data_IF_048211381916
#
_entry.id   IF_048211381916
#
_cell.length_a   1.000
_cell.length_b   1.000
_cell.length_c   1.000
_cell.angle_alpha   90.00
_cell.angle_beta   90.00
_cell.angle_gamma   90.00
#
_symmetry.space_group_name_H-M   'P 1'
#
loop_
_entity.id
_entity.type
_entity.pdbx_description
1 polymer ?
#
# COMPACT_ATOMS: atom_id res chain seq x y z
N UNK A 1 -29.00 -11.70 6.43
CA UNK A 1 -29.81 -12.52 5.19
C UNK A 1 -29.61 -13.70 4.68
N UNK A 2 -27.92 -13.63 4.30
CA UNK A 2 -27.38 -14.53 3.37
C UNK A 2 -27.06 -16.06 4.49
N UNK A 3 -26.54 -15.14 6.01
CA UNK A 3 -26.37 -16.16 7.02
C UNK A 3 -27.20 -16.93 7.41
N UNK A 4 -28.80 -16.68 7.35
CA UNK A 4 -29.83 -18.07 7.26
C UNK A 4 -30.36 -18.40 6.52
N UNK A 5 -29.81 -18.38 5.10
CA UNK A 5 -30.64 -18.53 3.94
C UNK A 5 -29.89 -20.09 4.12
N UNK A 6 -31.12 -20.64 3.65
CA UNK A 6 -31.28 -22.35 3.66
C UNK A 6 -30.69 -22.56 1.74
N UNK A 7 -30.18 -23.06 0.85
CA UNK A 7 -29.74 -23.78 0.16
C UNK A 7 -29.27 -25.14 0.32
N UNK A 8 -29.74 -25.64 -1.00
CA UNK A 8 -29.27 -27.13 -0.87
C UNK A 8 -27.76 -27.47 -2.01
N UNK A 9 -26.89 -27.74 -1.09
CA UNK A 9 -25.62 -27.90 -1.49
C UNK A 9 -25.58 -29.02 -2.77
N UNK A 10 -24.96 -28.97 -3.94
CA UNK A 10 -24.60 -29.44 -4.69
C UNK A 10 -23.08 -29.50 -5.16
N UNK A 11 -22.51 -30.40 -5.16
CA UNK A 11 -21.24 -30.78 -5.51
C UNK A 11 -20.91 -30.17 -6.81
N UNK A 12 -20.17 -29.40 -7.19
CA UNK A 12 -19.36 -28.97 -8.60
C UNK A 12 -19.09 -30.53 -9.21
N UNK A 13 -19.83 -30.31 -10.55
CA UNK A 13 -20.04 -31.56 -11.41
C UNK A 13 -18.17 -31.09 -12.24
N UNK A 14 -17.17 -30.16 -11.88
CA UNK A 14 -16.04 -29.96 -12.62
C UNK A 14 -15.31 -29.22 -11.78
N UNK A 15 -14.63 -29.48 -10.82
CA UNK A 15 -13.62 -29.35 -10.60
C UNK A 15 -12.31 -29.29 -11.15
N UNK A 16 -12.42 -27.66 -12.04
CA UNK A 16 -11.59 -27.29 -12.72
C UNK A 16 -10.37 -27.04 -11.96
N UNK A 17 -9.21 -27.97 -11.74
CA UNK A 17 -8.01 -27.50 -11.50
C UNK A 17 -7.40 -26.09 -11.93
N UNK A 18 -7.98 -25.56 -11.08
CA UNK A 18 -7.45 -24.34 -11.65
C UNK A 18 -5.34 -24.34 -11.69
N UNK A 19 -4.83 -24.97 -12.57
CA UNK A 19 -3.40 -24.55 -12.67
C UNK A 19 -3.04 -23.55 -12.77
N UNK A 20 -2.44 -23.15 -11.57
CA UNK A 20 -2.04 -21.62 -11.15
C UNK A 20 -0.81 -21.26 -11.70
N UNK A 21 -0.29 -21.53 -13.23
CA UNK A 21 0.31 -20.67 -13.94
C UNK A 21 -0.08 -19.00 -13.43
N UNK A 22 0.87 -18.71 -13.18
CA UNK A 22 0.16 -16.91 -13.09
C UNK A 22 1.08 -16.56 -14.87
N UNK A 23 -0.46 -16.38 -15.29
CA UNK A 23 0.27 -15.73 -17.06
C UNK A 23 0.63 -14.47 -16.32
N UNK A 24 1.84 -13.75 -16.49
CA UNK A 24 2.35 -12.39 -16.94
C UNK A 24 1.04 -11.72 -18.17
N UNK A 25 0.31 -10.84 -18.36
CA UNK A 25 -0.19 -10.43 -19.31
C UNK A 25 0.45 -8.99 -19.55
N UNK A 26 0.47 -8.47 -18.57
CA UNK A 26 1.49 -7.07 -19.21
C UNK A 26 2.87 -6.90 -20.20
N UNK A 27 2.07 -5.85 -21.61
CA UNK A 27 2.95 -5.61 -22.14
C UNK A 27 4.03 -4.34 -21.95
N UNK A 28 4.91 -4.45 -22.62
CA UNK A 28 5.56 -3.49 -22.77
C UNK A 28 5.64 -1.79 -22.76
N UNK A 29 4.35 -1.67 -23.57
CA UNK A 29 3.65 -0.40 -24.00
C UNK A 29 2.94 0.01 -22.70
N UNK A 30 1.89 -0.68 -21.72
CA UNK A 30 1.84 -0.65 -20.14
C UNK A 30 3.19 0.19 -19.73
N UNK A 31 4.34 -0.59 -19.51
CA UNK A 31 5.21 -0.51 -18.87
C UNK A 31 5.84 1.22 -19.22
N UNK A 32 5.59 1.48 -21.19
CA UNK A 32 6.18 2.80 -21.31
C UNK A 32 4.80 4.06 -20.81
N UNK A 33 3.73 3.53 -20.68
CA UNK A 33 2.52 4.36 -20.43
C UNK A 33 2.78 4.69 -18.44
N UNK A 34 3.07 3.65 -17.80
CA UNK A 34 3.53 3.80 -16.48
C UNK A 34 4.57 4.76 -16.05
N UNK A 35 5.60 4.70 -17.28
CA UNK A 35 6.30 5.46 -17.02
C UNK A 35 6.78 6.81 -17.17
N UNK A 36 5.82 7.14 -18.49
CA UNK A 36 5.05 8.18 -18.85
C UNK A 36 4.12 8.72 -17.67
N UNK A 37 3.35 8.33 -17.41
CA UNK A 37 2.67 9.17 -15.63
C UNK A 37 3.66 9.33 -14.89
N UNK A 38 4.76 8.27 -14.42
CA UNK A 38 5.73 8.51 -13.24
C UNK A 38 6.27 9.93 -13.84
N UNK A 39 6.83 10.05 -14.93
CA UNK A 39 7.19 11.29 -15.37
C UNK A 39 6.64 12.37 -15.47
N UNK A 40 5.20 12.67 -15.75
CA UNK A 40 4.87 13.87 -15.44
C UNK A 40 4.06 14.14 -14.19
N UNK A 41 3.87 13.19 -13.24
CA UNK A 41 3.59 13.48 -11.88
C UNK A 41 4.12 14.38 -11.11
N UNK A 42 3.49 15.18 -10.34
CA UNK A 42 3.90 16.15 -9.60
C UNK A 42 3.77 16.09 -8.27
N UNK A 43 2.71 15.60 -7.74
CA UNK A 43 1.74 14.68 -6.31
C UNK A 43 1.76 13.41 -6.64
N UNK A 44 2.58 12.81 -6.78
CA UNK A 44 2.31 11.05 -6.80
C UNK A 44 2.52 10.52 -5.67
N UNK A 45 1.70 9.26 -5.48
CA UNK A 45 1.16 8.34 -4.35
C UNK A 45 1.51 6.86 -4.69
N UNK A 46 1.95 6.34 -4.00
CA UNK A 46 2.11 5.04 -4.11
C UNK A 46 1.68 4.27 -3.14
N UNK A 47 0.38 3.02 -3.44
CA UNK A 47 -0.39 2.40 -2.32
C UNK A 47 0.19 1.07 -2.86
N UNK A 48 0.49 0.50 -1.48
CA UNK A 48 0.82 -1.06 -1.42
C UNK A 48 -0.21 -1.86 -0.92
N UNK A 49 -0.57 -2.93 -1.30
CA UNK A 49 -0.96 -4.07 -0.40
C UNK A 49 -0.72 -5.08 0.18
N UNK A 50 -1.30 -6.28 0.38
CA UNK A 50 -0.75 -7.47 0.58
C UNK A 50 -0.77 -8.06 -0.94
N UNK A 51 -0.94 -8.62 -1.66
CA UNK A 51 -0.42 -8.38 -3.12
C UNK A 51 0.86 -8.28 -3.05
N UNK A 52 1.83 -7.30 -2.99
CA UNK A 52 2.94 -7.22 -2.59
C UNK A 52 3.68 -8.20 -1.86
N UNK A 53 3.02 -8.66 -0.49
CA UNK A 53 3.81 -9.44 0.46
C UNK A 53 3.81 -11.16 -0.39
N UNK A 54 2.51 -11.21 -0.74
CA UNK A 54 1.92 -12.31 -1.44
C UNK A 54 2.70 -13.02 -2.57
N UNK A 55 3.23 -11.99 -3.64
CA UNK A 55 4.06 -11.98 -4.72
C UNK A 55 5.65 -12.71 -3.84
N UNK A 56 5.79 -12.77 -2.92
CA UNK A 56 6.76 -13.47 -2.39
C UNK A 56 8.13 -12.29 -1.31
N UNK A 57 9.06 -12.54 -0.99
CA UNK A 57 9.97 -11.89 -0.66
C UNK A 57 10.74 -10.87 -1.53
N UNK A 58 11.24 -11.26 -2.57
CA UNK A 58 11.94 -10.34 -3.93
C UNK A 58 11.06 -9.57 -3.77
N UNK A 59 9.72 -9.76 -4.32
CA UNK A 59 8.70 -8.56 -4.63
C UNK A 59 8.41 -7.02 -3.76
N UNK A 60 8.73 -7.09 -2.26
CA UNK A 60 9.04 -6.33 -1.35
C UNK A 60 10.30 -5.68 -1.28
N UNK A 61 10.99 -6.24 -1.94
CA UNK A 61 12.76 -6.04 -2.05
C UNK A 61 12.75 -5.00 -3.61
N UNK A 62 11.96 -5.51 -4.48
CA UNK A 62 12.26 -4.66 -5.94
C UNK A 62 11.23 -3.58 -5.55
N UNK A 63 9.91 -3.52 -4.61
CA UNK A 63 9.29 -2.64 -4.42
C UNK A 63 9.89 -1.08 -3.84
N UNK A 64 10.72 -1.70 -2.63
CA UNK A 64 11.80 -0.60 -1.99
C UNK A 64 12.21 -0.09 -2.97
N UNK A 65 13.37 -0.80 -3.78
CA UNK A 65 14.01 -0.62 -5.01
C UNK A 65 13.38 0.69 -6.12
N UNK A 66 12.16 0.47 -6.44
CA UNK A 66 11.39 1.15 -6.88
C UNK A 66 11.20 2.75 -6.13
N UNK A 67 10.46 2.42 -5.01
CA UNK A 67 10.11 3.40 -4.63
C UNK A 67 11.50 4.48 -3.90
N UNK A 68 12.50 4.07 -3.80
CA UNK A 68 13.60 4.65 -3.64
C UNK A 68 14.35 5.38 -4.93
N UNK A 69 14.20 4.54 -6.16
CA UNK A 69 14.50 5.27 -6.91
C UNK A 69 13.68 6.15 -7.97
N UNK A 70 12.27 5.72 -7.81
CA UNK A 70 11.51 7.30 -8.09
C UNK A 70 11.07 8.69 -6.97
N UNK A 71 11.67 8.38 -6.06
CA UNK A 71 11.53 8.92 -4.32
C UNK A 71 9.75 9.49 -4.32
N UNK A 72 8.77 9.05 -4.69
CA UNK A 72 7.60 8.85 -4.28
C UNK A 72 7.17 8.39 -2.62
N UNK A 73 6.25 9.44 -2.33
CA UNK A 73 6.02 8.67 -0.92
C UNK A 73 4.79 7.39 -1.31
N UNK A 74 5.07 6.77 -0.10
CA UNK A 74 4.11 5.76 -0.13
C UNK A 74 3.16 5.35 1.17
N UNK A 75 2.35 5.36 0.90
CA UNK A 75 1.27 4.51 1.80
C UNK A 75 1.17 2.76 1.48
N UNK A 76 0.18 2.35 2.72
CA UNK A 76 -0.22 0.79 2.65
C UNK A 76 -1.36 0.64 3.20
N UNK A 77 -1.93 -0.46 2.72
CA UNK A 77 -2.99 -1.62 4.04
C UNK A 77 -2.66 -1.99 4.76
N UNK A 78 -3.48 -2.36 5.69
CA UNK A 78 -3.09 -3.52 6.97
C UNK A 78 -2.54 -4.19 6.27
N UNK A 79 -2.68 -5.38 5.43
CA UNK A 79 -2.15 -6.29 4.65
C UNK A 79 -1.15 -6.41 3.96
N UNK A 80 -0.77 -5.09 3.81
CA UNK A 80 1.08 -4.40 3.19
C UNK A 80 1.83 -3.90 4.28
N UNK A 81 1.71 -4.38 5.53
CA UNK A 81 2.69 -3.44 6.08
C UNK A 81 3.93 -4.46 6.46
N UNK A 82 4.78 -3.69 6.37
CA UNK A 82 6.24 -4.56 6.21
C UNK A 82 6.71 -4.91 5.03
N UNK A 83 5.83 -4.15 3.83
CA UNK A 83 6.62 -4.62 2.40
C UNK A 83 7.12 -3.48 2.00
N UNK A 84 7.11 -2.50 2.05
CA UNK A 84 8.09 -0.99 2.65
C UNK A 84 8.12 -1.16 3.83
N UNK A 85 9.84 -0.49 4.37
CA UNK A 85 9.70 0.06 5.81
C UNK A 85 8.64 1.59 6.44
N UNK A 86 8.74 0.64 7.91
CA UNK A 86 7.55 1.83 8.71
C UNK A 86 8.31 2.80 8.93
N UNK A 87 9.27 3.10 9.16
CA UNK A 87 10.22 3.90 9.63
C UNK A 87 11.12 4.41 8.39
N UNK A 88 11.22 4.24 7.47
CA UNK A 88 11.13 4.96 6.27
C UNK A 88 10.56 6.50 5.94
N UNK A 89 11.51 7.41 5.95
CA UNK A 89 11.02 8.50 5.88
C UNK A 89 9.95 8.59 4.55
N UNK A 90 10.16 7.83 3.57
CA UNK A 90 9.07 7.70 1.95
C UNK A 90 7.52 7.14 2.49
N UNK A 91 8.03 6.57 3.71
CA UNK A 91 6.84 5.73 4.61
C UNK A 91 5.95 6.84 4.81
N UNK A 92 4.33 7.17 4.62
CA UNK A 92 3.78 8.08 5.40
C UNK A 92 2.57 7.09 5.86
N UNK A 93 2.71 6.48 6.28
CA UNK A 93 1.91 5.55 7.56
C UNK A 93 0.27 4.87 6.41
N UNK A 94 -0.44 4.25 7.46
CA UNK A 94 -1.55 3.56 6.48
C UNK A 94 -2.53 4.96 6.23
N UNK A 95 -3.35 4.22 5.23
CA UNK A 95 -4.16 4.70 4.53
C UNK A 95 -5.55 4.22 5.02
N UNK A 96 -6.80 5.33 4.59
CA UNK A 96 -7.94 5.00 5.36
C UNK A 96 -8.40 4.69 6.73
N UNK A 97 -9.53 4.54 6.85
CA UNK A 97 -10.25 4.68 7.89
C UNK A 97 -9.59 5.21 9.41
N UNK A 98 -8.61 4.29 9.78
CA UNK A 98 -7.40 4.01 10.50
C UNK A 98 -5.66 4.75 10.38
N UNK A 99 -6.17 5.52 8.89
CA UNK A 99 -5.09 5.85 8.81
C UNK A 99 -4.37 7.47 8.97
N UNK A 100 -2.96 7.26 8.37
CA UNK A 100 -2.45 8.71 9.30
C UNK A 100 -3.41 9.99 8.65
N UNK A 101 -3.16 11.23 9.03
CA UNK A 101 -3.70 12.46 8.38
C UNK A 101 -3.10 13.19 7.04
N UNK A 102 -1.71 12.80 6.91
CA UNK A 102 -1.18 12.90 6.05
C UNK A 102 -1.17 12.00 4.57
N UNK A 103 -1.76 10.89 4.90
CA UNK A 103 -1.41 9.54 3.84
C UNK A 103 -2.92 9.70 3.32
N UNK A 104 -4.12 10.08 4.04
CA UNK A 104 -5.18 10.60 3.96
C UNK A 104 -5.59 11.41 2.78
N UNK A 105 -4.97 12.30 3.36
CA UNK A 105 -4.71 13.81 2.18
C UNK A 105 -3.47 13.70 1.39
N UNK A 106 -3.08 12.85 1.05
CA UNK A 106 -1.66 12.78 -0.15
C UNK A 106 -2.94 11.89 -0.94
N UNK A 107 -3.38 11.12 -0.45
CA UNK A 107 -4.54 10.56 -1.62
C UNK A 107 -5.42 11.29 -2.12
N UNK A 108 -6.22 12.21 -1.23
CA UNK A 108 -6.95 12.44 -1.71
C UNK A 108 -6.70 13.94 -2.71
N UNK A 109 -5.31 14.47 -2.41
CA UNK A 109 -4.98 15.49 -3.41
C UNK A 109 -3.51 15.02 -4.46
N UNK A 110 -3.53 13.77 -4.78
CA UNK A 110 -2.40 13.46 -5.17
C UNK A 110 -3.34 13.53 -6.78
N UNK A 111 -2.22 13.70 -7.49
CA UNK A 111 -2.23 13.48 -9.48
C UNK A 111 -1.78 12.14 -9.76
N UNK A 112 -1.02 11.20 -9.29
CA UNK A 112 -1.19 10.04 -9.66
C UNK A 112 -1.36 9.41 -8.74
N UNK A 113 -1.83 8.38 -8.66
CA UNK A 113 -2.30 7.11 -8.25
C UNK A 113 -1.54 5.81 -8.07
N UNK A 114 -0.54 5.05 -7.88
CA UNK A 114 0.06 4.11 -7.98
C UNK A 114 -0.67 2.79 -7.52
N UNK A 115 -1.70 2.08 -7.51
CA UNK A 115 -1.79 0.73 -6.69
C UNK A 115 -1.31 -0.01 -6.89
N UNK A 116 -0.31 -1.00 -5.81
CA UNK A 116 0.74 -2.04 -5.83
C UNK A 116 0.18 -3.57 -4.95
N UNK A 117 -1.30 -4.09 -5.56
CA UNK A 117 -1.26 -5.60 -5.34
C UNK A 117 -2.57 -4.89 -4.06
N UNK A 118 -3.28 -3.98 -4.14
CA UNK A 118 -4.35 -3.88 -3.10
C UNK A 118 -5.85 -3.60 -3.75
N UNK A 119 -6.72 -4.16 -3.19
CA UNK A 119 -8.05 -4.30 -3.83
C UNK A 119 -8.73 -2.75 -4.12
N UNK A 120 -8.50 -2.07 -3.18
CA UNK A 120 -9.46 -0.90 -3.36
C UNK A 120 -11.05 -1.14 -2.22
N UNK A 121 -10.19 -1.86 -1.15
CA UNK A 121 -11.21 -1.99 -0.16
C UNK A 121 -12.17 -0.98 0.57
N UNK A 122 -13.27 -1.08 0.91
CA UNK A 122 -14.02 -0.20 1.64
C UNK A 122 -13.57 0.85 2.58
N UNK A 123 -12.95 0.31 3.33
CA UNK A 123 -12.20 1.00 4.78
C UNK A 123 -11.14 1.99 4.40
N UNK A 124 -10.92 1.59 2.70
CA UNK A 124 -9.64 2.45 2.17
C UNK A 124 -10.39 3.86 1.48
N UNK A 125 -11.44 3.27 0.72
CA UNK A 125 -12.16 3.99 -0.42
C UNK A 125 -13.30 5.45 0.17
N UNK A 126 -13.55 4.65 1.03
CA UNK A 126 -14.96 5.40 1.60
C UNK A 126 -15.66 5.90 0.23
N UNK A 127 -16.30 6.94 -0.15
CA UNK A 127 -17.20 7.27 -0.91
C UNK A 127 -16.86 7.16 -2.08
N UNK A 128 -16.76 6.25 -2.97
CA UNK A 128 -16.27 5.89 -4.12
C UNK A 128 -16.20 7.25 -5.00
N UNK A 129 -17.07 8.20 -5.42
CA UNK A 129 -16.74 9.48 -6.23
C UNK A 129 -15.89 10.14 -6.19
N UNK A 130 -15.45 10.06 -4.60
CA UNK A 130 -14.84 11.11 -4.10
C UNK A 130 -13.31 10.54 -3.51
N UNK A 131 -12.83 9.40 -4.32
CA UNK A 131 -11.74 8.75 -3.80
C UNK A 131 -11.04 9.40 -5.24
N UNK A 132 -9.40 9.63 -4.15
CA UNK A 132 -8.31 10.47 -5.09
C UNK A 132 -9.31 11.30 -6.59
N UNK A 133 -9.83 12.27 -6.11
CA UNK A 133 -10.73 12.79 -7.85
C UNK A 133 -9.75 13.10 -8.91
N UNK A 134 -8.69 13.51 -8.50
CA UNK A 134 -8.05 14.69 -8.94
C UNK A 134 -6.65 13.39 -9.81
N UNK A 135 -6.64 12.74 -9.26
CA UNK A 135 -5.27 11.72 -9.71
C UNK A 135 -5.81 10.63 -11.12
N UNK A 136 -4.49 10.49 -11.94
CA UNK A 136 -4.73 9.16 -13.08
C UNK A 136 -4.26 8.20 -11.54
N UNK A 137 -5.27 6.58 -12.11
CA UNK A 137 -5.27 5.77 -11.51
C UNK A 137 -4.68 4.34 -12.05
N UNK A 138 -3.24 3.95 -11.43
CA UNK A 138 -2.65 2.96 -12.05
C UNK A 138 -2.91 1.64 -10.96
N UNK A 139 -3.19 0.77 -11.58
CA UNK A 139 -3.52 -0.79 -10.84
C UNK A 139 -2.70 -1.69 -11.44
N UNK A 140 -1.89 -2.42 -10.68
CA UNK A 140 -1.07 -3.39 -10.47
C UNK A 140 -1.42 -4.17 -9.92
N UNK A 141 -2.15 -5.57 -10.17
CA UNK A 141 -2.39 -6.48 -9.89
C UNK A 141 -2.94 -7.88 -10.70
N UNK A 142 -2.35 -9.29 -9.75
CA UNK A 142 -2.11 -10.14 -10.62
C UNK A 142 -3.65 -11.22 -10.68
N UNK A 143 -4.25 -10.65 -10.19
CA UNK A 143 -6.32 -11.31 -10.24
C UNK A 143 -6.69 -9.63 -11.37
N UNK A 144 -6.81 -10.97 -12.69
CA UNK A 144 -7.32 -9.43 -13.48
C UNK A 144 -9.66 -8.72 -13.15
N UNK A 145 -9.68 -10.09 -12.63
CA UNK A 145 -11.14 -9.60 -11.51
C UNK A 145 -10.97 -8.49 -10.73
N UNK A 146 -10.13 -8.41 -9.99
CA UNK A 146 -9.60 -6.97 -9.29
C UNK A 146 -9.72 -5.38 -9.87
N UNK A 147 -9.13 -5.47 -11.31
CA UNK A 147 -9.09 -4.45 -11.99
C UNK A 147 -10.22 -3.85 -12.41
N UNK A 148 -10.83 -2.29 -12.04
CA UNK A 148 -12.29 -1.78 -12.37
C UNK A 148 -13.39 -2.27 -11.34
N UNK A 149 -12.97 -3.63 -10.32
CA UNK A 149 -14.33 -3.72 -9.69
C UNK A 149 -14.95 -2.43 -8.54
N UNK A 150 -13.90 -2.16 -8.13
CA UNK A 150 -14.49 -1.50 -7.36
C UNK A 150 -14.29 0.50 -7.69
N UNK A 151 -12.41 0.92 -7.81
CA UNK A 151 -12.32 2.14 -8.64
C UNK A 151 -11.69 1.55 -9.91
N UNK A 152 -12.54 2.94 -10.72
CA UNK A 152 -12.18 2.78 -12.15
C UNK A 152 -10.44 3.26 -12.53
N UNK A 153 -9.91 2.56 -13.39
CA UNK A 153 -8.25 3.28 -13.21
C UNK A 153 -8.25 3.44 -14.78
N UNK A 154 -7.01 4.62 -15.22
CA UNK A 154 -6.49 4.67 -16.30
C UNK A 154 -5.60 3.51 -16.66
N UNK A 155 -5.12 3.34 -16.04
CA UNK A 155 -4.01 2.38 -16.47
C UNK A 155 -4.05 1.15 -15.67
N UNK A 156 -3.99 -0.33 -16.54
CA UNK A 156 -4.22 -1.37 -15.83
C UNK A 156 -3.04 -2.68 -16.50
N UNK A 157 -2.63 -2.74 -15.40
CA UNK A 157 -0.96 -3.97 -15.48
C UNK A 157 -1.34 -5.05 -14.45
N UNK A 158 -2.08 -6.30 -15.40
CA UNK A 158 -2.23 -7.72 -15.09
C UNK A 158 -0.56 -8.81 -14.88
N UNK A 159 -0.16 -8.69 -13.50
CA UNK A 159 0.64 -9.69 -13.63
C UNK A 159 1.10 -9.69 -12.43
N UNK A 160 2.50 -10.21 -12.28
CA UNK A 160 3.29 -10.48 -10.65
C UNK A 160 3.81 -9.36 -10.68
N UNK A 161 3.75 -8.76 -9.21
CA UNK A 161 4.18 -7.57 -8.89
C UNK A 161 5.74 -7.46 -8.85
N UNK A 162 6.07 -8.47 -8.59
CA UNK A 162 7.80 -8.15 -9.09
C UNK A 162 8.24 -8.36 -10.09
N UNK A 163 7.62 -9.22 -11.44
CA UNK A 163 7.35 -8.83 -12.42
C UNK A 163 7.61 -7.19 -13.58
N UNK A 164 6.52 -7.03 -12.92
CA UNK A 164 6.08 -5.61 -13.53
C UNK A 164 6.91 -4.33 -12.75
N UNK A 165 7.21 -4.48 -11.64
CA UNK A 165 8.17 -3.65 -11.00
C UNK A 165 9.92 -3.55 -11.51
N UNK A 166 10.74 -4.82 -11.57
CA UNK A 166 11.66 -5.36 -12.51
C UNK A 166 11.48 -4.51 -13.97
N UNK A 167 10.48 -5.18 -14.62
CA UNK A 167 10.31 -4.18 -15.77
C UNK A 167 10.30 -3.20 -16.04
N UNK A 168 9.87 -2.36 -14.70
CA UNK A 168 9.31 -1.00 -15.17
C UNK A 168 11.02 0.16 -14.27
N UNK A 169 11.78 -0.63 -13.43
CA UNK A 169 13.01 -0.32 -12.59
C UNK A 169 14.23 -0.21 -13.94
N UNK A 170 14.03 -1.41 -14.57
CA UNK A 170 14.84 -1.87 -16.11
C UNK A 170 15.45 -0.34 -16.98
N UNK A 171 13.70 -0.02 -16.98
CA UNK A 171 13.52 1.31 -18.19
C UNK A 171 13.93 2.63 -17.13
N UNK A 172 13.85 2.65 -16.17
CA UNK A 172 13.70 4.13 -15.26
C UNK A 172 15.36 4.71 -14.98
N UNK A 173 16.43 3.75 -15.69
CA UNK A 173 17.55 3.81 -15.19
C UNK A 173 17.85 5.29 -16.25
N UNK A 174 18.74 6.02 -15.23
CA UNK A 174 19.15 7.47 -15.73
C UNK A 174 17.67 8.79 -14.95
N UNK A 175 16.94 8.14 -14.30
CA UNK A 175 15.33 9.14 -13.69
C UNK A 175 15.57 9.73 -12.61
N UNK A 176 16.67 9.26 -12.09
CA UNK A 176 16.75 9.76 -10.33
C UNK A 176 16.46 11.25 -9.89
N UNK A 177 17.72 12.17 -10.69
CA UNK A 177 18.02 12.98 -10.21
C UNK A 177 16.91 14.26 -10.65
N UNK A 178 16.32 14.11 -11.51
CA UNK A 178 15.36 15.34 -12.17
C UNK A 178 13.94 15.09 -11.65
N UNK A 179 13.50 14.26 -11.26
CA UNK A 179 12.42 13.36 -10.40
C UNK A 179 12.24 14.24 -8.68
N UNK A 180 13.17 14.43 -8.19
CA UNK A 180 13.32 14.61 -6.90
C UNK A 180 13.09 16.30 -6.96
N UNK A 181 13.63 17.44 -7.15
CA UNK A 181 13.54 18.32 -7.62
C UNK A 181 11.79 18.82 -8.05
N UNK A 182 11.19 18.06 -8.89
CA UNK A 182 10.25 18.11 -9.15
C UNK A 182 8.75 17.46 -8.14
N UNK A 183 9.20 17.17 -7.13
CA UNK A 183 8.26 16.33 -6.51
C UNK A 183 8.77 17.63 -5.17
N UNK A 184 9.69 18.25 -5.06
CA UNK A 184 9.79 18.81 -3.83
C UNK A 184 8.83 19.78 -2.83
N UNK A 185 8.02 19.99 -4.04
CA UNK A 185 6.95 21.03 -2.96
C UNK A 185 6.23 20.56 -2.52
N UNK A 186 5.44 18.84 -3.06
CA UNK A 186 4.58 17.53 -2.92
C UNK A 186 5.42 17.37 -1.52
N UNK A 187 6.75 17.26 -1.05
CA UNK A 187 6.94 16.73 -0.11
C UNK A 187 7.01 17.63 1.16
N UNK A 188 7.02 18.87 0.88
CA UNK A 188 7.17 20.12 1.69
C UNK A 188 5.69 20.09 2.26
N UNK A 189 4.41 19.90 1.21
CA UNK A 189 3.24 19.64 1.90
C UNK A 189 2.99 18.19 2.58
N UNK A 190 3.42 17.30 2.75
CA UNK A 190 3.54 16.43 3.09
C UNK A 190 4.39 16.14 4.58
N UNK A 191 5.26 17.00 5.18
CA UNK A 191 5.92 17.51 5.71
C UNK A 191 4.99 18.34 6.47
N UNK A 192 4.32 18.89 6.28
CA UNK A 192 3.33 19.93 6.83
C UNK A 192 2.14 19.12 7.41
N UNK A 193 1.88 18.23 6.65
CA UNK A 193 0.44 17.24 7.11
C UNK A 193 1.06 16.58 8.50
N UNK A 194 2.27 16.40 8.12
CA UNK A 194 2.68 15.42 9.74
C UNK A 194 3.05 16.05 10.44
N UNK A 195 2.95 17.52 10.35
CA UNK A 195 3.42 18.41 12.24
C UNK A 195 1.77 18.44 12.98
N UNK A 196 0.62 17.52 11.97
CA UNK A 196 -0.41 17.34 12.44
C UNK A 196 -0.21 16.33 13.82
N UNK A 197 0.17 15.70 13.98
CA UNK A 197 0.81 14.31 14.59
C UNK A 197 -0.52 13.56 14.83
N UNK A 198 -1.10 13.12 13.49
CA UNK A 198 -2.53 12.88 13.87
C UNK A 198 -2.94 11.86 14.90
N UNK A 199 -1.59 10.95 15.52
CA UNK A 199 -1.61 9.49 15.90
C UNK A 199 -0.89 9.60 17.24
N UNK A 200 -0.35 11.02 17.39
CA UNK A 200 -0.35 11.68 18.78
C UNK A 200 -1.37 11.46 19.85
N UNK A 201 -0.74 11.28 20.83
CA UNK A 201 -0.98 10.95 22.18
C UNK A 201 -0.19 11.61 23.62
N UNK A 202 -1.27 11.78 24.51
CA UNK A 202 -0.29 12.21 25.60
C UNK A 202 -0.63 11.31 27.04
N UNK A 203 0.52 11.24 27.09
CA UNK A 203 1.33 10.42 28.47
C UNK A 203 0.67 10.65 29.72
N UNK A 204 0.41 9.69 30.48
CA UNK A 204 -0.38 10.00 31.78
C UNK A 204 0.45 9.10 32.96
N UNK A 205 0.74 9.63 34.14
CA UNK A 205 1.30 8.88 35.31
C UNK A 205 0.40 8.06 35.69
N UNK A 206 -0.97 8.31 35.80
CA UNK A 206 -2.04 6.98 36.04
C UNK A 206 -2.11 6.30 35.32
N UNK A 207 -2.59 6.44 34.37
CA UNK A 207 -2.61 5.13 33.47
C UNK A 207 -2.07 4.91 32.03
N UNK A 208 -1.60 3.72 31.60
CA UNK A 208 -0.84 3.16 30.87
C UNK A 208 -1.84 3.00 29.56
N UNK A 209 -1.72 4.57 28.33
CA UNK A 209 -2.35 4.13 27.14
C UNK A 209 -1.81 2.96 26.08
N UNK A 210 -2.75 2.27 25.64
CA UNK A 210 -2.34 1.26 24.87
C UNK A 210 -1.34 1.97 23.57
N UNK A 211 -1.35 3.07 23.08
CA UNK A 211 -0.37 3.58 22.20
C UNK A 211 1.09 3.72 22.61
N UNK A 212 0.80 3.69 24.06
CA UNK A 212 3.00 3.83 24.95
C UNK A 212 3.16 2.74 25.07
N UNK A 213 2.33 1.44 25.34
CA UNK A 213 2.12 -0.02 25.41
C UNK A 213 3.05 -0.36 24.23
N UNK A 214 2.57 -0.12 22.90
CA UNK A 214 2.67 -0.79 21.68
C UNK A 214 4.08 0.12 21.27
N UNK A 215 4.32 1.26 21.49
CA UNK A 215 5.61 2.15 21.26
C UNK A 215 6.62 1.55 21.95
N UNK A 216 6.40 1.49 23.41
CA UNK A 216 7.25 0.55 23.96
C UNK A 216 8.05 -0.68 23.69
N UNK A 217 6.93 -1.50 22.92
CA UNK A 217 6.82 -3.10 22.96
C UNK A 217 8.04 -3.11 21.66
N UNK A 218 7.85 -1.81 20.39
CA UNK A 218 8.55 -1.72 19.30
C UNK A 218 10.11 -1.19 19.99
N UNK A 219 10.20 -0.49 20.50
CA UNK A 219 11.49 0.12 21.11
C UNK A 219 12.39 -1.05 21.88
N UNK A 220 11.78 -1.99 22.56
CA UNK A 220 12.30 -3.48 23.08
C UNK A 220 12.48 -4.31 21.97
N UNK A 221 11.90 -4.18 20.74
CA UNK A 221 12.04 -5.49 20.11
C UNK A 221 12.59 -5.07 18.72
N UNK A 222 12.45 -3.84 18.10
CA UNK A 222 12.89 -3.54 16.98
C UNK A 222 14.48 -4.32 16.36
N UNK A 223 15.08 -4.41 17.36
CA UNK A 223 16.61 -5.61 16.61
C UNK A 223 16.34 -6.55 17.14
N UNK A 224 15.12 -7.31 16.98
CA UNK A 224 14.96 -8.51 17.16
C UNK A 224 13.95 -9.24 15.87
N UNK A 225 13.72 -10.27 15.55
CA UNK A 225 13.28 -11.04 14.70
C UNK A 225 11.68 -11.22 14.98
N UNK A 226 11.05 -9.77 15.48
CA UNK A 226 9.77 -10.08 16.02
C UNK A 226 8.51 -10.16 15.28
N UNK A 227 7.39 -11.33 15.37
CA UNK A 227 6.09 -11.38 14.68
C UNK A 227 4.83 -10.74 15.79
N UNK A 228 4.22 -9.69 15.17
CA UNK A 228 2.59 -9.33 15.63
C UNK A 228 1.81 -10.23 15.27
N UNK A 229 0.91 -10.71 16.13
CA UNK A 229 -0.10 -11.23 15.96
C UNK A 229 -1.26 -10.49 16.38
N UNK A 230 -2.67 -10.04 16.22
CA UNK A 230 -3.60 -10.09 16.78
C UNK A 230 -4.75 -10.45 16.39
N UNK A 231 -6.20 -10.11 17.37
CA UNK A 231 -6.92 -10.72 16.78
C UNK A 231 -7.96 -9.38 16.60
N UNK A 232 -8.93 -8.93 15.85
CA UNK A 232 -9.52 -8.00 15.52
C UNK A 232 -10.16 -7.30 16.61
N UNK A 233 -9.56 -5.68 16.70
CA UNK A 233 -9.91 -4.39 17.66
C UNK A 233 -9.76 -4.00 17.50
N UNK A 234 -9.93 -2.82 18.96
CA UNK A 234 -9.01 -1.42 18.94
C UNK A 234 -7.60 -2.06 18.78
N UNK A 235 -7.11 -2.82 19.58
CA UNK A 235 -5.77 -3.43 20.31
C UNK A 235 -4.84 -3.03 18.52
N UNK A 236 -5.55 -3.88 17.26
CA UNK A 236 -5.21 -4.16 16.09
C UNK A 236 -4.97 -2.83 15.37
N UNK A 237 -5.38 -1.91 15.69
CA UNK A 237 -5.66 -0.84 15.12
C UNK A 237 -4.15 -0.35 15.57
N UNK A 238 -4.10 -0.05 16.91
CA UNK A 238 -3.09 0.81 17.65
C UNK A 238 -1.70 -0.23 17.14
N UNK A 239 -1.90 -1.63 17.20
CA UNK A 239 -0.69 -2.45 16.64
C UNK A 239 -0.29 -1.69 15.39
N UNK A 240 -1.15 -1.93 14.21
CA UNK A 240 -0.78 -1.18 13.12
C UNK A 240 -0.07 0.34 12.94
N UNK A 241 -0.67 1.34 13.67
CA UNK A 241 -0.41 2.41 13.47
C UNK A 241 0.92 2.78 14.64
N UNK A 242 1.24 2.06 15.20
CA UNK A 242 2.16 2.47 16.61
C UNK A 242 3.43 1.51 16.19
N UNK A 243 3.47 -0.09 16.01
CA UNK A 243 4.67 -0.08 15.51
C UNK A 243 4.89 -0.33 13.97
N UNK A 244 6.07 -0.19 14.11
CA UNK A 244 7.02 0.21 12.62
C UNK A 244 7.20 -1.20 11.99
N UNK A 245 6.50 -2.12 10.98
CA UNK A 245 7.18 -3.00 10.67
C UNK A 245 8.26 -3.02 9.16
N UNK A 246 8.93 -3.34 9.59
CA UNK A 246 10.26 -3.14 8.13
C UNK A 246 10.40 -4.10 7.54
N UNK A 247 10.19 -5.31 8.01
CA UNK A 247 9.80 -7.12 6.90
C UNK A 247 8.72 -6.91 6.87
N UNK A 248 8.15 -7.73 5.59
CA UNK A 248 7.48 -8.28 5.12
C UNK A 248 6.29 -9.70 6.41
N UNK A 249 5.64 -10.04 6.22
CA UNK A 249 5.14 -10.90 7.13
C UNK A 249 5.67 -10.89 8.74
N UNK A 250 5.57 -9.62 9.11
CA UNK A 250 5.52 -9.61 10.79
C UNK A 250 4.25 -8.88 11.20
N UNK A 251 3.07 -9.08 10.41
CA UNK A 251 2.17 -8.70 10.96
C UNK A 251 1.48 -9.74 10.45
N UNK A 252 0.32 -10.21 11.27
CA UNK A 252 -0.63 -11.50 11.25
C UNK A 252 -2.00 -10.80 11.96
#
# INVERSE_FOLDING_TARGET
DIQFAKTNYSKPKNEKKLNGKVHNQFSQNEIDELITLISKAKKPVIYSGGGVINSGPKASETLREFVRLIGFPITSTLQGLGAFPGDDNQFIGMLGMHGTYEANNAMHDCDLLINIGARFDDRITGKIDEFSPKSKKVHIDIDPSSINKIIKVDLAIVGDVNEVLRSTIKKLSGFKDSNKQKISTWWEQIQKWRTKNSLGFVNSDETIKPQHAVQRLYELTKNQDTFITTEVGQHQMWAAQHYKFNKPNRWM
#
